data_IF_205493505595
#
_entry.id   IF_205493505595
#
_cell.length_a   1.000
_cell.length_b   1.000
_cell.length_c   1.000
_cell.angle_alpha   90.00
_cell.angle_beta   90.00
_cell.angle_gamma   90.00
#
_symmetry.space_group_name_H-M   'P 1'
#
loop_
_entity.id
_entity.type
_entity.pdbx_description
1 polymer ?
#
# COMPACT_ATOMS: atom_id res chain seq x y z
N UNK A 1 54.51 15.27 69.00
CA UNK A 1 53.62 13.97 68.92
C UNK A 1 52.84 14.12 68.19
N UNK A 2 52.54 14.17 66.64
CA UNK A 2 51.90 14.44 65.96
C UNK A 2 51.78 13.42 64.99
N UNK A 3 50.31 12.79 65.28
CA UNK A 3 49.91 11.67 64.52
C UNK A 3 49.13 12.02 63.40
N UNK A 4 49.44 12.55 62.09
CA UNK A 4 49.02 11.96 60.93
C UNK A 4 47.98 10.56 60.18
N UNK A 5 47.20 11.20 60.67
CA UNK A 5 45.59 10.24 59.91
C UNK A 5 45.80 10.46 58.57
N UNK A 6 45.88 8.95 57.39
CA UNK A 6 46.16 9.46 55.88
C UNK A 6 44.41 8.98 55.49
N UNK A 7 43.60 9.89 55.04
CA UNK A 7 42.30 9.75 54.20
C UNK A 7 42.75 9.03 52.85
N UNK A 8 42.46 7.47 52.86
CA UNK A 8 42.85 7.04 51.67
C UNK A 8 41.63 7.00 50.96
N UNK A 9 40.97 7.75 50.18
CA UNK A 9 39.90 7.65 49.17
C UNK A 9 39.93 6.21 48.67
N UNK A 10 39.06 5.89 48.47
CA UNK A 10 38.41 4.81 47.37
C UNK A 10 37.73 4.88 46.46
N UNK A 11 38.23 5.60 45.57
CA UNK A 11 37.33 5.73 44.16
C UNK A 11 36.44 4.29 43.51
N UNK A 12 34.90 4.48 43.64
CA UNK A 12 34.59 3.82 42.95
C UNK A 12 34.16 3.91 41.74
N UNK A 13 34.89 3.08 40.90
CA UNK A 13 34.45 3.29 39.81
C UNK A 13 33.38 1.94 39.13
N UNK A 14 32.37 3.41 38.74
CA UNK A 14 31.20 2.56 38.44
C UNK A 14 31.20 2.63 37.08
N UNK A 15 30.80 0.87 35.94
CA UNK A 15 30.81 0.70 34.83
C UNK A 15 29.74 0.68 34.38
N UNK A 16 29.42 1.23 33.41
CA UNK A 16 28.60 1.04 33.05
C UNK A 16 28.39 0.47 31.61
N UNK A 17 27.92 -0.56 31.80
CA UNK A 17 27.68 -1.28 30.93
C UNK A 17 26.23 -0.77 29.89
N UNK A 18 26.84 -0.20 28.77
CA UNK A 18 25.34 -0.19 27.75
C UNK A 18 25.14 -1.08 27.17
N UNK A 19 24.23 -1.90 27.44
CA UNK A 19 23.35 -3.14 27.09
C UNK A 19 22.97 -2.42 25.62
N UNK A 20 23.52 -3.35 24.37
CA UNK A 20 22.85 -3.14 22.90
C UNK A 20 21.49 -2.93 22.80
N UNK A 21 20.34 -2.02 22.52
CA UNK A 21 19.08 -1.80 22.41
C UNK A 21 18.91 -2.96 21.15
N UNK A 22 18.83 -4.37 20.99
CA UNK A 22 18.23 -5.51 19.24
C UNK A 22 17.44 -4.07 19.43
N UNK A 23 17.23 -3.74 18.28
CA UNK A 23 16.23 -2.80 17.01
C UNK A 23 15.27 -4.22 16.94
N UNK A 24 14.79 -4.26 17.68
CA UNK A 24 13.56 -5.44 16.91
C UNK A 24 12.69 -4.92 15.96
N UNK A 25 13.47 -5.53 14.75
CA UNK A 25 12.57 -5.05 13.25
C UNK A 25 11.13 -6.11 13.18
N UNK A 26 10.29 -5.06 13.15
CA UNK A 26 8.89 -5.22 12.79
C UNK A 26 9.01 -6.44 11.67
N UNK A 27 8.26 -7.53 11.54
CA UNK A 27 8.44 -8.22 10.43
C UNK A 27 7.82 -7.51 9.36
N UNK A 28 8.22 -7.31 8.19
CA UNK A 28 7.47 -6.73 7.04
C UNK A 28 5.73 -7.23 6.98
N UNK A 29 4.70 -5.88 6.82
CA UNK A 29 3.65 -6.17 7.00
C UNK A 29 3.36 -5.17 5.95
N UNK A 30 2.38 -5.90 5.07
CA UNK A 30 1.61 -5.32 4.18
C UNK A 30 -0.17 -5.05 4.54
N UNK A 31 -0.34 -4.06 4.49
CA UNK A 31 -1.95 -3.43 4.99
C UNK A 31 -2.74 -3.85 3.33
N UNK A 32 -3.66 -4.78 3.62
CA UNK A 32 -4.40 -4.78 2.56
C UNK A 32 -5.99 -4.46 3.30
N UNK A 33 -6.74 -3.48 1.88
CA UNK A 33 -7.96 -3.34 2.00
C UNK A 33 -8.91 -3.84 1.46
N UNK A 34 -9.79 -4.20 0.92
CA UNK A 34 -10.97 -4.57 -0.14
C UNK A 34 -11.97 -3.56 0.17
N UNK A 35 -12.37 -3.60 -0.78
CA UNK A 35 -13.75 -1.67 -0.73
C UNK A 35 -14.75 -2.62 -1.59
N UNK A 36 -15.95 -3.11 -1.58
CA UNK A 36 -17.20 -3.09 -2.52
C UNK A 36 -18.05 -1.61 -2.82
N UNK A 37 -18.27 -1.65 -4.10
CA UNK A 37 -18.49 -0.67 -4.48
C UNK A 37 -18.84 -0.75 -6.08
N UNK A 38 -19.16 0.31 -6.71
CA UNK A 38 -19.10 0.63 -8.58
C UNK A 38 -17.85 1.63 -8.99
N UNK A 39 -17.58 1.57 -9.98
CA UNK A 39 -16.42 2.33 -10.74
C UNK A 39 -18.06 3.14 -11.95
N UNK A 40 -18.21 4.62 -11.37
CA UNK A 40 -18.53 5.50 -12.24
C UNK A 40 -17.68 5.47 -13.73
N UNK A 41 -16.77 5.56 -13.05
CA UNK A 41 -15.53 5.82 -14.17
C UNK A 41 -14.34 5.08 -13.83
N UNK A 42 -13.55 4.43 -14.91
CA UNK A 42 -12.70 4.04 -15.01
C UNK A 42 -12.24 3.70 -16.86
N UNK A 43 -11.08 5.03 -16.91
CA UNK A 43 -10.85 5.05 -18.38
C UNK A 43 -9.07 4.54 -17.92
N UNK A 44 -8.36 4.20 -18.73
CA UNK A 44 -7.00 3.71 -19.39
C UNK A 44 -6.45 4.16 -20.78
N UNK A 45 -6.13 5.02 -20.65
CA UNK A 45 -5.40 5.35 -22.23
C UNK A 45 -7.12 5.82 -22.80
N UNK A 46 -7.59 6.34 -22.66
CA UNK A 46 -9.01 6.66 -23.48
C UNK A 46 -9.66 5.90 -23.38
N UNK A 47 -9.73 4.52 -23.02
CA UNK A 47 -10.37 3.66 -23.25
C UNK A 47 -11.48 3.54 -21.72
N UNK A 48 -12.38 3.22 -22.07
CA UNK A 48 -13.64 2.97 -20.96
C UNK A 48 -13.23 1.52 -20.34
N UNK A 49 -13.85 1.12 -18.95
CA UNK A 49 -13.65 -0.13 -17.92
C UNK A 49 -14.45 0.21 -16.99
N UNK A 50 -15.00 -1.28 -17.21
CA UNK A 50 -16.34 -1.66 -15.94
C UNK A 50 -14.99 -2.42 -15.02
N UNK A 51 -15.23 -1.92 -13.50
CA UNK A 51 -14.87 -2.08 -12.23
C UNK A 51 -15.41 -2.95 -11.54
N UNK A 52 -15.07 -4.36 -10.64
CA UNK A 52 -15.40 -5.21 -9.90
C UNK A 52 -15.30 -4.77 -8.51
N UNK A 53 -13.74 -4.20 -8.30
CA UNK A 53 -13.97 -4.15 -7.05
C UNK A 53 -12.19 -3.07 -7.24
N UNK A 54 -12.18 -2.27 -5.40
CA UNK A 54 -10.76 -1.62 -5.67
C UNK A 54 -10.31 -2.17 -3.67
N UNK A 55 -9.24 -2.54 -4.27
CA UNK A 55 -7.90 -2.72 -2.99
C UNK A 55 -6.78 -1.87 -2.99
N UNK A 56 -6.89 -1.17 -1.63
CA UNK A 56 -5.68 -0.81 -1.41
C UNK A 56 -4.54 -1.29 -0.63
N UNK A 57 -3.28 -1.34 -1.04
CA UNK A 57 -1.83 -1.92 -0.40
C UNK A 57 -1.41 -1.01 -0.09
N UNK A 58 -0.65 -0.77 1.18
CA UNK A 58 0.77 0.11 1.81
C UNK A 58 1.45 -1.14 2.32
N UNK A 59 2.48 -1.31 1.79
CA UNK A 59 4.06 -1.49 1.83
C UNK A 59 4.41 -1.07 3.39
N UNK A 60 5.90 -1.48 3.59
CA UNK A 60 6.44 -1.22 4.74
C UNK A 60 7.16 0.13 4.62
N UNK A 61 7.59 0.03 3.17
CA UNK A 61 9.00 1.14 2.76
C UNK A 61 7.54 2.43 2.37
N UNK A 62 6.02 2.89 2.57
CA UNK A 62 5.75 3.56 2.16
C UNK A 62 4.91 3.49 1.20
N UNK A 63 5.23 2.67 0.46
CA UNK A 63 4.42 2.49 -1.24
C UNK A 63 2.85 2.40 -1.03
N UNK A 64 2.31 2.66 -1.54
CA UNK A 64 0.48 2.99 -1.51
C UNK A 64 -0.03 2.47 -3.15
N UNK A 65 -1.22 1.85 -2.98
CA UNK A 65 -1.37 1.05 -4.07
C UNK A 65 -3.20 1.30 -4.52
N UNK A 66 -4.14 1.47 -5.16
CA UNK A 66 -5.22 1.97 -5.51
C UNK A 66 -5.53 0.54 -6.98
N UNK A 67 -5.38 -0.97 -6.31
CA UNK A 67 -5.80 -1.12 -7.70
C UNK A 67 -6.90 -1.85 -7.60
N UNK A 68 -7.28 -2.06 -8.77
CA UNK A 68 -8.90 -2.20 -9.63
C UNK A 68 -8.89 -3.41 -10.30
N UNK A 69 -9.47 -3.95 -9.77
CA UNK A 69 -9.82 -5.56 -10.81
C UNK A 69 -10.75 -4.91 -11.66
N UNK A 70 -10.69 -5.72 -12.86
CA UNK A 70 -11.73 -5.13 -13.59
C UNK A 70 -13.01 -5.99 -14.12
N UNK A 71 -14.16 -6.04 -14.55
CA UNK A 71 -15.16 -6.70 -15.08
C UNK A 71 -14.86 -7.38 -15.97
N UNK A 72 -14.04 -8.28 -16.18
CA UNK A 72 -13.48 -8.66 -17.16
C UNK A 72 -13.54 -10.44 -17.64
N UNK A 73 -14.55 -10.83 -18.00
CA UNK A 73 -15.32 -12.45 -17.84
C UNK A 73 -13.92 -13.51 -18.72
N UNK A 74 -13.15 -13.30 -19.39
CA UNK A 74 -12.40 -13.40 -20.10
C UNK A 74 -11.39 -13.37 -19.53
N UNK A 75 -10.76 -12.51 -18.47
CA UNK A 75 -9.50 -12.35 -17.89
C UNK A 75 -9.72 -11.61 -16.10
N UNK A 76 -9.98 -13.09 -15.24
CA UNK A 76 -10.06 -12.77 -13.83
C UNK A 76 -8.89 -12.24 -12.88
N UNK A 77 -7.76 -12.22 -13.63
CA UNK A 77 -6.35 -11.40 -13.71
C UNK A 77 -6.54 -10.43 -14.17
N UNK A 78 -7.07 -9.37 -14.58
CA UNK A 78 -7.08 -8.32 -14.91
C UNK A 78 -7.18 -7.25 -14.05
N UNK A 79 -6.45 -6.30 -13.81
CA UNK A 79 -6.38 -5.40 -13.11
C UNK A 79 -5.48 -3.95 -13.46
N UNK A 80 -5.80 -3.00 -12.85
CA UNK A 80 -5.03 -1.53 -12.84
C UNK A 80 -4.92 -1.32 -11.64
N UNK A 81 -3.59 -0.41 -11.56
CA UNK A 81 -3.03 0.16 -10.17
C UNK A 81 -2.40 1.21 -10.15
N UNK A 82 -2.97 2.19 -9.57
CA UNK A 82 -2.30 3.49 -9.42
C UNK A 82 -1.22 3.68 -8.10
N UNK A 83 -0.34 3.75 -8.32
CA UNK A 83 0.97 3.12 -7.63
C UNK A 83 1.93 4.35 -6.91
N UNK A 84 2.29 5.12 -6.09
CA UNK A 84 2.80 6.03 -5.09
C UNK A 84 3.42 6.11 -4.11
N UNK A 85 4.04 6.47 -4.06
CA UNK A 85 4.30 7.21 -2.60
C UNK A 85 4.52 8.27 -2.00
N UNK A 86 4.52 8.86 -0.45
CA UNK A 86 4.54 9.75 0.10
C UNK A 86 2.93 10.10 0.22
N UNK A 87 2.39 8.79 0.13
CA UNK A 87 0.68 9.48 0.81
C UNK A 87 0.38 10.08 2.37
N UNK A 88 -0.42 10.59 2.07
CA UNK A 88 -0.26 11.86 3.31
C UNK A 88 -2.03 11.92 3.78
N UNK A 89 -2.18 12.14 4.81
CA UNK A 89 -3.73 12.70 5.55
C UNK A 89 -3.63 13.74 5.39
N UNK A 90 -4.11 14.56 4.59
CA UNK A 90 -4.36 16.31 5.20
C UNK A 90 -5.64 16.43 6.27
N UNK A 91 -6.91 15.31 6.49
CA UNK A 91 -7.77 15.49 7.24
C UNK A 91 -7.91 14.06 7.83
N UNK A 92 -8.56 13.76 9.08
CA UNK A 92 -9.17 12.53 9.33
C UNK A 92 -9.51 11.94 8.68
N UNK A 93 -10.39 12.10 7.73
CA UNK A 93 -11.21 10.90 6.56
C UNK A 93 -10.86 11.57 5.12
N UNK A 94 -9.75 12.33 5.01
CA UNK A 94 -9.00 12.31 3.58
C UNK A 94 -7.43 11.57 3.42
N UNK A 95 -7.47 11.16 2.52
CA UNK A 95 -6.09 10.25 2.20
C UNK A 95 -5.25 10.54 0.48
N UNK A 96 -4.27 11.47 0.68
CA UNK A 96 -4.15 11.87 -0.85
C UNK A 96 -2.66 10.87 -1.14
N UNK A 97 -2.32 10.02 -1.93
CA UNK A 97 -1.19 9.57 -3.11
C UNK A 97 -0.79 10.19 -4.30
N UNK A 98 0.11 10.90 -3.68
CA UNK A 98 0.71 11.24 -5.20
C UNK A 98 1.04 9.96 -5.68
N UNK A 99 0.78 9.95 -7.47
CA UNK A 99 0.75 9.09 -8.91
C UNK A 99 2.17 8.97 -8.67
N UNK A 100 2.90 8.30 -8.90
CA UNK A 100 4.39 8.21 -9.91
C UNK A 100 4.32 6.80 -11.01
N UNK A 101 3.61 6.05 -11.02
CA UNK A 101 3.59 4.77 -12.10
C UNK A 101 2.19 4.17 -11.91
N UNK A 102 1.80 3.62 -13.10
CA UNK A 102 0.53 2.50 -13.55
C UNK A 102 0.90 1.62 -13.36
N UNK A 103 0.44 0.62 -13.05
CA UNK A 103 1.02 -0.81 -13.20
C UNK A 103 -0.68 -1.74 -14.19
N UNK A 104 -0.26 -2.37 -15.21
CA UNK A 104 -1.30 -2.93 -15.88
C UNK A 104 -0.74 -4.38 -15.88
N UNK A 105 -1.73 -4.93 -15.52
CA UNK A 105 -1.29 -6.71 -15.30
C UNK A 105 -2.85 -7.31 -16.02
N UNK A 106 -2.46 -8.05 -17.11
CA UNK A 106 -3.25 -9.19 -17.67
C UNK A 106 -3.13 -10.67 -17.82
N UNK A 107 -4.03 -11.49 -18.06
CA UNK A 107 -3.20 -12.97 -18.08
C UNK A 107 -2.28 -13.32 -19.62
N UNK A 108 -2.16 -12.25 -20.54
CA UNK A 108 -1.85 -12.54 -21.93
C UNK A 108 -0.11 -11.35 -21.73
N UNK A 109 0.18 -10.75 -20.32
CA UNK A 109 1.40 -10.35 -19.71
C UNK A 109 2.33 -11.81 -19.79
N UNK A 110 3.67 -11.42 -20.44
CA UNK A 110 4.71 -12.55 -19.78
C UNK A 110 4.52 -12.55 -18.26
N UNK A 111 5.11 -14.01 -18.33
CA UNK A 111 5.14 -14.37 -16.64
C UNK A 111 5.92 -14.87 -16.01
N UNK A 112 6.16 -15.09 -14.83
CA UNK A 112 7.20 -15.31 -14.08
C UNK A 112 6.67 -15.97 -12.63
N UNK A 113 6.74 -16.80 -11.81
CA UNK A 113 6.75 -18.48 -11.12
C UNK A 113 5.35 -18.30 -11.47
N UNK A 114 4.42 -18.37 -13.00
CA UNK A 114 3.11 -18.84 -13.08
C UNK A 114 1.71 -17.50 -13.49
N UNK A 115 2.79 -16.49 -12.51
CA UNK A 115 1.76 -14.91 -12.74
C UNK A 115 2.57 -13.99 -13.23
N UNK A 116 1.34 -13.35 -14.31
CA UNK A 116 1.51 -12.42 -14.80
C UNK A 116 2.28 -11.16 -14.08
N UNK A 117 3.56 -10.38 -15.45
CA UNK A 117 4.28 -9.58 -14.94
C UNK A 117 3.61 -8.39 -15.22
N UNK A 118 3.25 -7.40 -14.20
CA UNK A 118 2.60 -5.83 -14.61
C UNK A 118 3.43 -5.53 -15.84
N UNK A 119 3.06 -4.40 -16.85
CA UNK A 119 3.75 -3.80 -17.08
C UNK A 119 3.94 -2.16 -16.29
N UNK A 120 4.67 -1.78 -16.35
CA UNK A 120 4.96 -0.65 -15.47
C UNK A 120 5.09 1.03 -16.30
N UNK A 121 4.30 1.85 -16.47
CA UNK A 121 3.65 3.29 -16.99
C UNK A 121 4.37 3.97 -15.81
N UNK A 122 5.29 5.00 -16.13
CA UNK A 122 5.86 5.98 -15.21
C UNK A 122 4.59 7.33 -15.81
N UNK A 123 4.24 7.78 -14.46
CA UNK A 123 3.10 8.86 -14.85
C UNK A 123 3.05 9.87 -13.49
N UNK A 124 2.58 11.04 -13.77
CA UNK A 124 2.19 11.91 -12.66
C UNK A 124 0.65 11.80 -12.47
N UNK A 125 0.59 12.11 -11.41
CA UNK A 125 -0.86 11.61 -10.63
C UNK A 125 -1.16 12.06 -9.17
N UNK A 126 -2.43 12.02 -9.10
CA UNK A 126 -2.91 11.68 -7.62
C UNK A 126 -4.00 11.54 -7.56
N UNK A 127 -4.38 10.32 -6.39
CA UNK A 127 -5.39 9.63 -6.02
C UNK A 127 -6.05 9.88 -4.51
N UNK A 128 -7.10 10.18 -4.35
CA UNK A 128 -7.88 10.80 -3.44
C UNK A 128 -8.97 10.03 -2.71
N UNK A 129 -8.71 9.43 -1.18
CA UNK A 129 -9.74 8.53 -0.90
C UNK A 129 -10.43 9.29 0.55
N UNK A 130 -11.82 9.58 0.36
CA UNK A 130 -13.12 10.40 1.31
C UNK A 130 -12.90 8.47 2.39
N UNK A 131 -13.03 8.77 3.60
CA UNK A 131 -12.87 8.12 4.49
C UNK A 131 -11.86 7.54 5.34
N UNK A 132 -11.88 6.92 6.53
CA UNK A 132 -11.00 6.24 7.70
C UNK A 132 -11.01 5.15 7.48
N UNK A 133 -9.54 4.44 7.45
CA UNK A 133 -9.15 3.10 7.60
C UNK A 133 -9.52 2.78 8.93
N UNK A 134 -9.55 3.56 10.09
CA UNK A 134 -9.73 2.86 11.64
C UNK A 134 -10.99 2.90 12.01
N UNK A 135 -12.16 3.94 11.10
CA UNK A 135 -13.41 3.36 11.13
C UNK A 135 -13.83 2.29 10.90
N UNK A 136 -13.09 1.83 9.38
CA UNK A 136 -13.25 1.21 8.19
C UNK A 136 -14.12 1.81 7.12
N UNK A 137 -14.27 2.62 7.07
CA UNK A 137 -15.78 3.33 6.15
C UNK A 137 -14.81 4.19 4.91
N UNK A 138 -14.88 3.74 3.44
CA UNK A 138 -14.68 4.38 2.47
C UNK A 138 -15.97 4.87 1.67
N UNK A 139 -15.89 6.65 1.24
CA UNK A 139 -16.98 6.72 0.63
C UNK A 139 -16.85 6.67 -0.58
N UNK A 140 -15.74 7.26 -0.94
CA UNK A 140 -15.27 7.24 -2.39
C UNK A 140 -13.31 7.12 -2.51
N UNK A 141 -13.33 7.23 -4.14
CA UNK A 141 -11.82 7.28 -4.36
C UNK A 141 -11.71 8.01 -5.66
N UNK A 142 -11.41 8.63 -5.99
CA UNK A 142 -11.04 9.66 -7.39
C UNK A 142 -9.21 9.64 -7.82
N UNK A 143 -8.86 9.08 -8.55
CA UNK A 143 -7.54 8.99 -9.17
C UNK A 143 -7.71 9.59 -10.72
N UNK A 144 -6.04 10.37 -10.66
CA UNK A 144 -6.19 10.77 -11.68
C UNK A 144 -4.33 10.63 -12.37
N UNK A 145 -3.99 10.08 -13.50
CA UNK A 145 -2.65 10.10 -13.35
C UNK A 145 -2.65 10.42 -15.20
N UNK A 146 -1.32 10.49 -15.72
CA UNK A 146 -1.33 10.90 -17.02
C UNK A 146 0.44 10.48 -17.17
N UNK A 147 0.55 10.01 -18.75
CA UNK A 147 2.02 9.65 -18.77
C UNK A 147 2.74 11.32 -19.68
N UNK A 148 4.30 11.28 -19.54
CA UNK A 148 4.53 12.16 -20.70
C UNK A 148 4.18 12.29 -22.23
N UNK A 149 3.65 11.01 -22.44
CA UNK A 149 3.10 11.22 -24.09
C UNK A 149 1.49 11.88 -23.84
N UNK A 150 0.89 12.24 -23.13
CA UNK A 150 -0.35 12.86 -22.67
C UNK A 150 -1.73 11.31 -22.60
N UNK A 151 -1.27 10.15 -22.61
CA UNK A 151 -1.94 9.28 -22.12
C UNK A 151 -1.80 9.10 -20.58
N UNK A 152 -3.71 9.22 -20.79
CA UNK A 152 -4.57 9.22 -19.22
C UNK A 152 -4.98 8.25 -18.70
N UNK A 153 -5.10 8.57 -17.33
CA UNK A 153 -5.86 7.02 -16.61
C UNK A 153 -6.51 7.80 -15.55
N UNK A 154 -7.75 7.77 -15.58
CA UNK A 154 -8.54 8.01 -14.42
C UNK A 154 -9.96 6.95 -13.93
N UNK A 155 -10.10 6.90 -12.57
CA UNK A 155 -10.88 6.37 -10.93
C UNK A 155 -11.72 7.35 -10.83
N UNK A 156 -13.00 6.96 -11.01
CA UNK A 156 -13.91 7.51 -10.01
C UNK A 156 -14.87 6.08 -8.99
N UNK A 157 -14.74 6.12 -8.35
CA UNK A 157 -14.69 4.77 -7.43
C UNK A 157 -16.27 5.17 -6.49
N UNK A 158 -17.08 4.88 -6.15
CA UNK A 158 -18.43 4.90 -4.88
C UNK A 158 -17.90 3.40 -4.05
N UNK A 159 -18.31 3.55 -2.84
CA UNK A 159 -18.53 2.44 -2.20
C UNK A 159 -19.96 2.34 -2.00
N UNK A 160 -20.14 0.92 -1.83
CA UNK A 160 -21.79 0.50 -1.51
C UNK A 160 -22.19 0.52 -0.01
N UNK A 161 -21.18 1.60 1.02
CA UNK A 161 -21.37 1.48 2.36
C UNK A 161 -21.42 0.37 2.83
N UNK A 162 -20.69 -1.02 2.63
CA UNK A 162 -20.14 -2.02 3.00
C UNK A 162 -18.88 -1.75 3.87
N UNK A 163 -18.33 -2.32 5.38
CA UNK A 163 -17.16 -2.07 6.00
C UNK A 163 -16.14 -2.65 5.19
N UNK A 164 -15.04 -1.74 4.94
CA UNK A 164 -13.85 -2.35 4.60
C UNK A 164 -12.74 -3.61 5.38
N UNK A 165 -12.77 -4.98 4.29
CA UNK A 165 -12.32 -5.73 4.31
C UNK A 165 -10.80 -5.70 5.01
N UNK A 166 -10.17 -5.25 6.08
CA UNK A 166 -8.93 -5.15 6.38
C UNK A 166 -7.67 -5.84 6.78
N UNK A 167 -6.94 -6.54 6.18
CA UNK A 167 -6.25 -7.79 6.55
C UNK A 167 -4.40 -7.09 6.89
N UNK A 168 -4.09 -7.74 7.81
CA UNK A 168 -2.86 -7.47 7.61
C UNK A 168 -1.73 -8.50 7.13
N UNK A 169 -1.10 -8.59 6.04
CA UNK A 169 -0.19 -9.90 5.60
C UNK A 169 1.66 -9.45 6.69
N UNK A 170 2.14 -10.74 6.88
CA UNK A 170 3.19 -11.15 7.40
C UNK A 170 3.90 -11.02 6.47
N UNK A 171 4.78 -10.62 6.02
CA UNK A 171 5.54 -11.50 4.72
C UNK A 171 6.49 -12.61 5.63
N UNK A 172 5.79 -13.90 5.32
CA UNK A 172 6.99 -15.00 6.02
C UNK A 172 7.76 -14.96 4.69
N UNK A 173 9.32 -15.14 4.56
CA UNK A 173 10.54 -15.05 3.77
C UNK A 173 10.48 -16.49 2.97
N UNK A 174 9.15 -17.02 3.45
CA UNK A 174 9.27 -18.31 2.39
C UNK A 174 8.41 -18.35 1.39
N UNK A 175 8.77 -18.81 0.31
CA UNK A 175 8.15 -18.70 -1.16
C UNK A 175 6.66 -19.45 -1.08
N UNK A 176 5.33 -18.61 -0.48
CA UNK A 176 4.30 -19.20 -1.05
C UNK A 176 3.55 -18.36 -2.19
N UNK A 177 3.23 -19.16 -3.49
CA UNK A 177 2.43 -18.54 -4.14
C UNK A 177 1.46 -17.03 -3.57
N UNK A 178 1.56 -15.86 -4.25
CA UNK A 178 0.56 -14.94 -3.84
C UNK A 178 -0.51 -15.16 -4.13
N UNK A 179 -2.12 -15.38 -3.55
CA UNK A 179 -3.18 -15.42 -3.22
C UNK A 179 -3.11 -14.44 -4.51
N UNK A 180 -4.70 -14.03 -5.13
CA UNK A 180 -5.22 -12.89 -5.47
C UNK A 180 -5.87 -12.31 -4.81
N UNK A 181 -5.65 -11.01 -4.09
CA UNK A 181 -6.81 -10.38 -2.97
C UNK A 181 -8.09 -10.04 -3.61
N UNK A 182 -8.03 -10.33 -5.05
CA UNK A 182 -9.72 -10.95 -5.51
C UNK A 182 -10.20 -12.15 -5.90
N UNK A 183 -9.82 -13.00 -5.52
CA UNK A 183 -10.14 -14.64 -5.41
C UNK A 183 -11.45 -14.46 -4.94
N UNK A 184 -11.48 -14.10 -3.47
CA UNK A 184 -13.03 -14.30 -2.83
C UNK A 184 -13.99 -13.21 -3.05
N UNK A 185 -13.80 -12.30 -4.14
CA UNK A 185 -15.03 -11.29 -4.61
C UNK A 185 -15.41 -11.97 -5.93
N UNK A 186 -16.78 -12.70 -5.54
CA UNK A 186 -17.63 -13.44 -6.10
C UNK A 186 -19.26 -12.26 -6.47
#
# INVERSE_FOLDING_TARGET
MTTRLGRRAFALAILLTTAPALASQEPDTIIFALMSGKCSTLKVAGRDFACRAVAFFQTEEGRANFTVALDDPSDGSHTITFSGDNGRRPEANLYELPIDRMLLKSKDRPKADGLPIPSVELTAGLCKQVGNFVTLEVSSISCTASDKNGKTYELQYQSDGAPMAVRRIKRTRIGRPAVSPFDDVK
#
